data_IF_439284813949
#
_entry.id   IF_439284813949
#
_cell.length_a   1.000
_cell.length_b   1.000
_cell.length_c   1.000
_cell.angle_alpha   90.00
_cell.angle_beta   90.00
_cell.angle_gamma   90.00
#
_symmetry.space_group_name_H-M   'P 1'
#
loop_
_entity.id
_entity.type
_entity.pdbx_description
1 polymer ?
#
# COMPACT_ATOMS: atom_id res chain seq x y z
N UNK A 1 -2.62 2.55 17.99
CA UNK A 1 -0.92 2.76 17.73
C UNK A 1 -0.21 2.23 17.22
N UNK A 2 0.53 2.47 15.67
CA UNK A 2 1.09 1.65 14.53
C UNK A 2 2.99 2.71 14.83
N UNK A 3 3.51 1.94 14.84
CA UNK A 3 4.78 3.00 14.25
C UNK A 3 5.65 2.17 13.15
N UNK A 4 6.37 3.25 12.89
CA UNK A 4 6.98 3.12 11.43
C UNK A 4 8.20 2.40 11.18
N UNK A 5 8.21 1.16 10.99
CA UNK A 5 9.34 0.30 10.65
C UNK A 5 10.06 0.72 9.34
N UNK A 6 11.26 -0.04 9.25
CA UNK A 6 12.17 0.77 8.07
C UNK A 6 12.69 -0.66 6.88
N UNK A 7 11.98 -2.18 7.73
CA UNK A 7 11.86 -3.45 7.17
C UNK A 7 11.69 -4.25 8.08
N UNK A 8 10.88 -4.71 6.83
CA UNK A 8 9.49 -6.39 7.72
C UNK A 8 10.46 -7.42 7.29
N UNK A 9 10.80 -8.43 8.12
CA UNK A 9 11.22 -9.62 7.54
C UNK A 9 10.17 -10.35 7.31
N UNK A 10 10.16 -10.66 5.26
CA UNK A 10 8.55 -11.30 4.43
C UNK A 10 8.84 -12.95 4.70
N UNK A 11 8.85 -13.54 6.18
CA UNK A 11 8.71 -14.98 5.89
C UNK A 11 7.48 -15.57 5.89
N UNK A 12 6.58 -14.52 5.86
CA UNK A 12 4.80 -14.71 5.47
C UNK A 12 4.22 -14.96 4.65
N UNK A 13 3.36 -15.64 4.17
CA UNK A 13 2.26 -14.99 2.68
C UNK A 13 1.48 -13.80 2.65
N UNK A 14 1.90 -12.49 2.41
CA UNK A 14 1.80 -11.52 2.64
C UNK A 14 0.38 -11.68 1.63
N UNK A 15 -0.86 -11.24 2.23
CA UNK A 15 -2.01 -10.77 1.53
C UNK A 15 -1.60 -9.48 0.50
N UNK A 16 -2.03 -9.36 -1.03
CA UNK A 16 -1.55 -8.55 -1.79
C UNK A 16 -2.62 -8.07 -2.22
N UNK A 17 -3.26 -6.76 -2.17
CA UNK A 17 -4.32 -6.00 -2.47
C UNK A 17 -3.60 -5.01 -3.68
N UNK A 18 -4.01 -5.32 -4.76
CA UNK A 18 -3.80 -4.27 -6.16
C UNK A 18 -4.65 -3.46 -6.39
N UNK A 19 -4.62 -2.18 -6.50
CA UNK A 19 -6.04 -1.41 -7.22
C UNK A 19 -5.33 -0.64 -7.91
N UNK A 20 -5.86 -0.67 -9.29
CA UNK A 20 -5.89 -0.04 -10.42
C UNK A 20 -6.71 1.53 -10.85
N UNK A 21 -6.50 2.26 -11.17
CA UNK A 21 -7.64 3.16 -11.92
C UNK A 21 -7.40 4.77 -12.20
N UNK A 22 -8.12 5.33 -12.66
CA UNK A 22 -7.87 6.99 -13.03
C UNK A 22 -7.77 8.01 -12.18
N UNK A 23 -7.00 7.10 -10.98
CA UNK A 23 -6.89 8.23 -9.41
C UNK A 23 -5.53 8.53 -9.60
N UNK A 24 -5.19 10.25 -9.15
CA UNK A 24 -4.06 10.37 -9.06
C UNK A 24 -3.07 10.15 -7.54
N UNK A 25 -2.18 10.38 -7.89
CA UNK A 25 -1.24 10.27 -6.47
C UNK A 25 -1.89 10.73 -5.14
N UNK A 26 -2.34 12.43 -5.34
CA UNK A 26 -2.33 13.19 -4.33
C UNK A 26 -4.13 12.55 -3.59
N UNK A 27 -5.26 11.91 -4.46
CA UNK A 27 -6.41 11.37 -4.27
C UNK A 27 -6.16 10.07 -3.72
N UNK A 28 -5.17 8.91 -4.03
CA UNK A 28 -4.77 8.01 -3.37
C UNK A 28 -4.27 8.38 -1.89
N UNK A 29 -3.24 9.20 -2.04
CA UNK A 29 -2.29 9.77 -0.67
C UNK A 29 -3.97 10.14 -0.05
N UNK A 30 -4.66 10.75 0.18
CA UNK A 30 -6.17 11.27 0.62
C UNK A 30 -6.66 10.13 1.37
N UNK A 31 -6.71 9.40 0.39
CA UNK A 31 -7.73 7.83 0.70
C UNK A 31 -6.61 7.17 1.88
N UNK A 32 -5.71 6.80 1.79
CA UNK A 32 -4.64 6.14 2.49
C UNK A 32 -4.11 7.01 4.02
N UNK A 33 -3.98 8.33 3.79
CA UNK A 33 -3.94 8.95 5.13
C UNK A 33 -5.64 8.99 5.68
N UNK A 34 -6.93 8.50 5.00
CA UNK A 34 -7.97 8.77 6.19
C UNK A 34 -8.28 7.16 6.38
N UNK A 35 -7.37 6.12 6.41
CA UNK A 35 -7.61 4.65 6.44
C UNK A 35 -6.55 4.69 7.43
N UNK A 36 -5.53 5.17 7.31
CA UNK A 36 -4.45 4.66 8.12
C UNK A 36 -4.03 6.00 9.21
N UNK A 37 -3.69 5.97 10.39
CA UNK A 37 -4.03 7.29 11.62
C UNK A 37 -2.36 7.32 11.16
N UNK A 38 -1.64 7.36 10.76
CA UNK A 38 -0.11 7.55 11.13
C UNK A 38 0.62 8.48 9.67
N UNK A 39 -0.17 8.13 8.76
CA UNK A 39 0.42 8.35 7.56
C UNK A 39 0.61 10.26 7.52
N UNK A 40 1.76 10.69 7.09
CA UNK A 40 2.25 11.77 6.78
C UNK A 40 1.39 12.85 6.57
N UNK A 41 1.03 13.92 6.36
CA UNK A 41 0.13 14.42 5.52
C UNK A 41 0.23 15.20 4.22
N UNK A 42 2.02 14.87 4.01
CA UNK A 42 2.32 14.89 2.77
C UNK A 42 3.05 13.94 2.00
N UNK A 43 2.82 13.61 0.65
CA UNK A 43 3.28 12.38 0.38
C UNK A 43 4.73 12.79 0.11
N UNK A 44 5.53 11.85 0.67
CA UNK A 44 6.84 11.70 0.87
C UNK A 44 8.21 11.84 -0.38
N UNK A 45 7.16 11.35 -1.94
CA UNK A 45 7.78 11.31 -2.97
C UNK A 45 6.90 12.01 -4.13
N UNK A 46 7.25 12.60 -5.16
CA UNK A 46 6.74 13.24 -6.24
C UNK A 46 5.85 11.79 -7.28
N UNK A 47 6.54 10.86 -7.26
CA UNK A 47 6.28 9.74 -8.24
C UNK A 47 5.12 8.25 -7.93
N UNK A 48 6.15 8.02 -6.38
CA UNK A 48 5.38 6.79 -5.90
C UNK A 48 6.10 6.92 -4.22
N UNK A 49 4.79 6.28 -3.40
CA UNK A 49 5.30 6.56 -1.50
C UNK A 49 5.07 5.01 -1.45
N UNK A 50 5.81 4.40 -0.91
CA UNK A 50 6.03 3.20 0.19
C UNK A 50 6.56 3.73 1.57
N UNK A 51 5.11 3.01 2.25
CA UNK A 51 5.07 3.33 3.76
C UNK A 51 4.93 2.00 4.12
N UNK A 52 5.75 1.74 5.58
CA UNK A 52 5.95 0.31 5.99
C UNK A 52 5.13 0.52 7.53
N UNK A 53 3.76 0.41 7.51
CA UNK A 53 3.10 0.16 9.29
C UNK A 53 3.41 -0.98 10.00
N UNK A 54 4.04 -0.84 11.10
CA UNK A 54 3.56 -1.57 12.26
C UNK A 54 2.56 -1.38 13.30
N UNK A 55 1.60 -2.74 13.30
CA UNK A 55 0.79 -2.30 14.30
C UNK A 55 1.26 -2.77 15.80
N UNK A 56 1.20 -1.42 16.98
CA UNK A 56 1.90 -2.45 18.29
C UNK A 56 0.67 -2.37 19.06
N UNK A 57 -0.67 -2.60 18.64
CA UNK A 57 -1.74 -3.73 19.34
C UNK A 57 -1.65 -4.87 18.81
N UNK A 58 -1.28 -4.86 17.18
CA UNK A 58 -1.92 -7.18 16.97
C UNK A 58 -0.43 -7.59 16.45
N UNK A 59 0.88 -5.87 16.21
CA UNK A 59 2.17 -6.83 15.79
C UNK A 59 1.99 -7.11 14.02
N UNK A 60 1.19 -6.93 13.27
CA UNK A 60 0.56 -7.10 12.40
C UNK A 60 1.47 -6.59 11.53
N UNK A 61 2.12 -6.68 10.16
CA UNK A 61 2.70 -5.48 9.13
C UNK A 61 1.87 -5.08 8.04
N UNK A 62 2.07 -3.84 7.87
CA UNK A 62 1.38 -3.28 6.63
C UNK A 62 2.09 -2.63 5.67
N UNK A 63 2.52 -3.13 4.32
CA UNK A 63 3.45 -2.60 3.55
C UNK A 63 2.36 -1.73 2.26
N UNK A 64 2.04 0.15 2.36
CA UNK A 64 1.39 0.52 1.14
C UNK A 64 2.42 0.71 0.43
N UNK A 65 2.45 0.28 -1.03
CA UNK A 65 3.29 1.45 -2.16
C UNK A 65 2.14 2.02 -3.26
N UNK A 66 1.98 3.19 -3.53
CA UNK A 66 0.86 3.88 -4.20
C UNK A 66 1.58 4.78 -4.95
N UNK A 67 1.63 4.70 -6.13
CA UNK A 67 1.77 5.95 -7.20
C UNK A 67 0.45 6.53 -7.80
N UNK A 68 0.88 7.06 -9.20
CA UNK A 68 -0.10 7.59 -9.74
C UNK A 68 -0.81 6.30 -10.36
N UNK A 69 -1.80 6.23 -10.64
CA UNK A 69 -2.80 5.23 -11.44
C UNK A 69 -2.85 3.61 -10.84
N UNK A 70 -1.78 3.57 -10.06
CA UNK A 70 -1.85 1.95 -9.15
C UNK A 70 -1.40 2.38 -7.57
N UNK A 71 -2.17 1.12 -6.85
CA UNK A 71 -1.53 1.02 -5.63
C UNK A 71 -1.82 -0.29 -5.28
N UNK A 72 -1.02 -0.66 -4.12
CA UNK A 72 -0.66 -1.91 -3.54
C UNK A 72 0.01 -1.53 -2.22
N UNK A 73 -1.49 -2.64 -1.66
CA UNK A 73 -1.46 -3.08 -0.43
C UNK A 73 -0.72 -4.28 -0.09
N UNK A 74 -0.02 -4.72 1.30
CA UNK A 74 0.16 -5.94 1.17
C UNK A 74 0.56 -5.76 3.19
N UNK A 75 -0.24 -6.85 3.79
CA UNK A 75 -0.44 -7.20 5.11
C UNK A 75 -0.26 -8.59 5.44
N UNK A 76 0.37 -9.01 6.45
CA UNK A 76 0.04 -10.54 6.75
C UNK A 76 -1.28 -10.65 7.33
N UNK A 77 -1.91 -9.50 7.68
CA UNK A 77 -3.31 -9.81 8.35
C UNK A 77 -4.25 -9.53 7.05
N UNK A 78 -5.28 -10.64 6.42
CA UNK A 78 -6.08 -10.70 5.94
C UNK A 78 -7.44 -9.78 6.57
N UNK A 79 -7.90 -9.79 7.87
CA UNK A 79 -9.24 -8.43 8.11
C UNK A 79 -8.55 -7.60 7.47
N UNK A 80 -7.32 -7.16 7.85
CA UNK A 80 -6.75 -5.73 7.77
C UNK A 80 -6.97 -5.51 5.54
N UNK A 81 -6.23 -6.43 4.94
CA UNK A 81 -6.33 -6.14 3.36
C UNK A 81 -8.19 -5.88 2.95
N UNK A 82 -9.09 -6.97 3.68
CA UNK A 82 -10.42 -6.67 3.79
C UNK A 82 -10.69 -5.04 3.66
N UNK A 83 -10.75 -4.43 5.19
CA UNK A 83 -11.20 -3.39 5.92
C UNK A 83 -10.44 -2.47 4.60
N UNK A 84 -9.25 -2.26 4.15
CA UNK A 84 -9.12 -1.49 2.85
C UNK A 84 -9.36 -1.72 1.63
N UNK A 85 -9.72 -2.54 1.60
CA UNK A 85 -10.48 -2.70 0.31
C UNK A 85 -11.67 -2.06 0.21
N UNK A 86 -12.41 -2.55 1.31
CA UNK A 86 -13.40 -1.68 1.40
C UNK A 86 -13.89 -0.58 1.31
N UNK A 87 -12.78 0.26 2.35
CA UNK A 87 -13.10 1.70 2.93
C UNK A 87 -12.24 2.55 1.26
N UNK A 88 -11.17 1.93 0.17
CA UNK A 88 -10.95 2.37 -0.49
C UNK A 88 -12.27 1.97 -2.04
N UNK A 89 -12.51 1.02 -1.85
CA UNK A 89 -13.86 0.87 -2.83
C UNK A 89 -15.03 1.80 -2.58
N UNK A 90 -15.55 2.03 -1.28
CA UNK A 90 -15.92 3.26 -1.08
C UNK A 90 -15.76 4.31 -1.50
N UNK A 91 -14.77 4.88 -0.95
CA UNK A 91 -14.48 5.84 -1.56
C UNK A 91 -14.09 6.54 -3.10
N UNK A 92 -13.85 5.32 -3.76
CA UNK A 92 -13.90 5.27 -4.90
C UNK A 92 -15.41 5.67 -5.65
N UNK A 93 -16.14 4.84 -5.71
CA UNK A 93 -17.52 5.02 -5.89
C UNK A 93 -17.75 6.38 -5.25
N UNK A 94 -17.84 6.84 -3.99
CA UNK A 94 -17.98 8.41 -3.66
C UNK A 94 -17.17 9.52 -4.64
N UNK A 95 -16.29 9.29 -5.60
CA UNK A 95 -15.70 10.09 -6.54
C UNK A 95 -16.35 9.55 -8.11
N UNK A 96 -16.99 8.47 -7.83
CA UNK A 96 -17.14 7.72 -9.33
C UNK A 96 -15.92 7.42 -10.20
N UNK A 97 -14.44 7.05 -9.48
CA UNK A 97 -13.93 6.86 -10.07
C UNK A 97 -13.47 5.17 -10.42
N UNK A 98 -13.61 4.80 -11.40
CA UNK A 98 -13.87 3.18 -11.78
C UNK A 98 -12.10 2.83 -11.19
N UNK A 99 -12.40 1.80 -10.24
CA UNK A 99 -10.95 1.02 -10.23
C UNK A 99 -11.34 -0.28 -10.26
N UNK A 100 -10.31 -0.82 -10.55
CA UNK A 100 -9.86 -2.23 -10.40
C UNK A 100 -9.26 -2.62 -9.20
N UNK A 101 -9.79 -3.96 -9.12
CA UNK A 101 -8.74 -4.48 -7.77
C UNK A 101 -8.98 -5.94 -7.80
N UNK A 102 -7.81 -5.92 -7.50
CA UNK A 102 -6.55 -7.65 -7.87
C UNK A 102 -6.66 -8.21 -6.62
N UNK A 103 -7.10 -9.01 -5.87
CA UNK A 103 -6.34 -9.99 -4.86
C UNK A 103 -5.38 -10.77 -5.08
N UNK A 104 -3.85 -10.95 -4.76
CA UNK A 104 -3.56 -11.65 -4.71
C UNK A 104 -2.36 -12.31 -3.41
N UNK A 105 -1.65 -13.32 -3.94
CA UNK A 105 -0.43 -14.10 -2.50
C UNK A 105 0.79 -13.06 -3.17
N UNK A 106 1.40 -11.91 -2.32
CA UNK A 106 2.86 -11.66 -2.37
C UNK A 106 3.79 -13.50 -2.29
N UNK A 107 3.76 -13.67 -3.36
CA UNK A 107 4.72 -14.70 -3.53
C UNK A 107 6.11 -14.16 -3.93
N UNK A 108 6.97 -13.97 -2.64
CA UNK A 108 8.62 -13.22 -3.24
C UNK A 108 9.07 -13.76 -4.15
N UNK A 109 9.15 -13.38 -5.59
CA UNK A 109 9.85 -13.71 -6.63
C UNK A 109 9.52 -12.67 -7.74
N UNK A 110 9.92 -11.69 -6.85
CA UNK A 110 10.44 -10.98 -8.35
C UNK A 110 11.25 -9.62 -7.36
N UNK A 111 12.47 -9.21 -7.92
CA UNK A 111 13.71 -7.81 -7.18
C UNK A 111 13.21 -6.65 -7.75
N UNK A 112 12.00 -5.76 -8.18
CA UNK A 112 12.05 -4.74 -8.37
C UNK A 112 13.03 -3.75 -7.76
N UNK A 113 13.43 -3.85 -6.88
CA UNK A 113 14.70 -3.16 -6.22
C UNK A 113 16.00 -3.37 -6.71
N UNK A 114 16.63 -4.45 -7.44
CA UNK A 114 17.85 -4.63 -7.84
C UNK A 114 18.21 -4.38 -8.72
N UNK A 115 17.01 -3.49 -9.97
CA UNK A 115 17.36 -2.82 -11.14
C UNK A 115 17.85 -1.74 -11.14
N UNK A 116 17.82 -0.65 -9.97
CA UNK A 116 17.76 0.65 -10.01
C UNK A 116 20.04 0.65 -9.19
N UNK A 117 20.14 0.21 -8.81
CA UNK A 117 20.81 -0.64 -8.24
C UNK A 117 22.76 -0.63 -8.92
N UNK A 118 21.98 -1.29 -10.16
CA UNK A 118 22.66 -2.04 -10.95
C UNK A 118 23.61 -1.29 -12.16
N UNK A 119 22.30 -0.19 -12.66
CA UNK A 119 22.95 0.70 -14.15
C UNK A 119 23.69 2.20 -13.32
N UNK A 120 24.46 1.98 -12.24
CA UNK A 120 25.44 3.00 -11.99
C UNK A 120 26.82 2.92 -11.56
N UNK A 121 27.31 1.73 -12.39
CA UNK A 121 28.81 1.19 -11.94
C UNK A 121 28.73 0.15 -13.12
#
# INVERSE_FOLDING_TARGET
>A
MHFRVHSIEKKRPFNLLTIKGPFSLAEIHSWVFQCVPEVPEKPQFIDATVLFFESTFLGTHLECNFQKGEAKFASDNISTISIIREFLTKEATKKKIKIDINVGKYNTFHPFFYAVWLVSM
#
